data_IF_863349281972
#
_entry.id   IF_863349281972
#
_cell.length_a   1.000
_cell.length_b   1.000
_cell.length_c   1.000
_cell.angle_alpha   90.00
_cell.angle_beta   90.00
_cell.angle_gamma   90.00
#
_symmetry.space_group_name_H-M   'P 1'
#
loop_
_entity.id
_entity.type
_entity.pdbx_description
1 polymer ?
#
# COMPACT_ATOMS: atom_id res chain seq x y z
N UNK A 1 -8.15 -9.01 -1.90
CA UNK A 1 -8.24 -8.51 -3.63
C UNK A 1 -6.57 -8.75 -3.58
N UNK A 2 -5.92 -8.94 -4.93
CA UNK A 2 -4.99 -9.54 -4.87
C UNK A 2 -4.46 -8.38 -6.58
N UNK A 3 -3.54 -7.89 -6.63
CA UNK A 3 -2.90 -7.19 -7.82
C UNK A 3 -2.22 -8.29 -8.87
N UNK A 4 -3.15 -8.77 -9.94
CA UNK A 4 -1.69 -8.88 -11.11
C UNK A 4 -0.54 -8.54 -11.32
N UNK A 5 -0.04 -9.13 -11.10
CA UNK A 5 1.79 -8.61 -11.30
C UNK A 5 1.83 -9.22 -12.58
N UNK A 6 2.85 -8.68 -13.14
CA UNK A 6 3.93 -8.82 -14.62
C UNK A 6 4.28 -10.51 -14.64
N UNK A 7 4.61 -11.20 -13.82
CA UNK A 7 4.79 -12.61 -12.78
C UNK A 7 3.54 -13.57 -13.53
N UNK A 8 2.18 -12.89 -13.91
CA UNK A 8 1.37 -13.85 -13.80
C UNK A 8 0.63 -13.33 -15.40
N UNK A 9 1.13 -13.79 -16.20
CA UNK A 9 1.16 -13.26 -18.06
C UNK A 9 -0.24 -13.72 -18.40
N UNK A 10 -0.95 -14.85 -18.05
CA UNK A 10 -1.63 -15.83 -18.98
C UNK A 10 -2.63 -14.93 -18.07
N UNK A 11 -3.04 -15.24 -16.49
CA UNK A 11 -4.11 -14.04 -15.67
C UNK A 11 -4.43 -12.76 -16.19
N UNK A 12 -3.43 -12.01 -16.60
CA UNK A 12 -3.26 -10.83 -16.65
C UNK A 12 -3.72 -10.56 -18.19
N UNK A 13 -3.93 -11.64 -19.21
CA UNK A 13 -3.99 -11.78 -20.51
C UNK A 13 -5.60 -11.87 -20.28
N UNK A 14 -6.32 -12.48 -19.82
CA UNK A 14 -7.18 -13.02 -19.30
C UNK A 14 -8.26 -11.93 -19.08
N UNK A 15 -7.85 -11.34 -17.89
CA UNK A 15 -8.40 -10.19 -17.38
C UNK A 15 -8.47 -8.84 -18.28
N UNK A 16 -7.10 -8.85 -19.24
CA UNK A 16 -7.38 -7.78 -19.81
C UNK A 16 -8.21 -7.87 -21.28
N UNK A 17 -8.16 -8.88 -21.59
CA UNK A 17 -9.24 -9.73 -22.91
C UNK A 17 -10.55 -8.96 -22.22
N UNK A 18 -10.75 -9.41 -20.97
CA UNK A 18 -12.52 -9.28 -20.59
C UNK A 18 -12.97 -7.66 -20.85
N UNK A 19 -11.41 -6.88 -20.29
CA UNK A 19 -12.27 -5.76 -20.12
C UNK A 19 -11.99 -4.71 -21.29
N UNK A 20 -11.67 -5.97 -22.51
CA UNK A 20 -11.34 -5.16 -24.04
C UNK A 20 -12.66 -5.67 -24.73
N UNK A 21 -13.59 -6.53 -24.18
CA UNK A 21 -14.98 -7.03 -24.28
C UNK A 21 -15.70 -6.41 -23.94
N UNK A 22 -15.29 -5.81 -23.27
CA UNK A 22 -16.72 -5.39 -22.28
C UNK A 22 -16.99 -3.67 -22.76
N UNK A 23 -15.96 -3.15 -23.14
CA UNK A 23 -15.79 -1.83 -23.71
C UNK A 23 -15.88 -0.89 -22.27
N UNK A 24 -16.53 0.77 -22.70
CA UNK A 24 -16.70 2.00 -21.75
C UNK A 24 -18.37 1.40 -21.03
N UNK A 25 -18.33 -0.08 -20.57
CA UNK A 25 -20.10 -0.66 -19.95
C UNK A 25 -19.78 -1.32 -18.82
N UNK A 26 -18.64 -0.80 -18.03
CA UNK A 26 -18.66 -2.01 -16.51
C UNK A 26 -18.83 -0.58 -15.85
N UNK A 27 -19.38 -0.57 -14.71
CA UNK A 27 -19.88 0.38 -13.63
C UNK A 27 -18.25 0.84 -13.06
N UNK A 28 -18.25 2.14 -13.08
CA UNK A 28 -16.97 3.25 -13.05
C UNK A 28 -16.87 3.77 -11.96
N UNK A 29 -15.84 4.25 -11.26
CA UNK A 29 -15.36 5.15 -10.28
C UNK A 29 -14.57 5.78 -10.00
N UNK A 30 -14.73 6.92 -10.52
CA UNK A 30 -13.54 7.90 -10.90
C UNK A 30 -13.42 8.83 -9.37
N UNK A 31 -11.60 9.15 -9.21
CA UNK A 31 -11.35 10.33 -8.33
C UNK A 31 -10.28 10.61 -9.00
N UNK A 32 -9.94 12.48 -8.68
CA UNK A 32 -8.73 13.19 -8.85
C UNK A 32 -8.20 13.70 -7.36
N UNK A 33 -7.29 13.58 -7.34
CA UNK A 33 -6.38 14.17 -6.27
C UNK A 33 -5.55 14.73 -6.43
N UNK A 34 -5.34 16.46 -5.62
CA UNK A 34 -4.42 17.23 -6.14
C UNK A 34 -3.20 17.51 -4.96
N UNK A 35 -2.24 17.31 -4.53
CA UNK A 35 -1.20 17.78 -3.79
C UNK A 35 0.06 17.99 -4.05
N UNK A 36 0.93 18.52 -3.56
CA UNK A 36 2.40 18.70 -3.47
C UNK A 36 3.02 18.55 -4.60
N UNK A 37 2.51 19.54 -5.90
CA UNK A 37 2.40 19.80 -7.25
C UNK A 37 2.03 18.73 -8.04
N UNK A 38 1.65 17.29 -7.42
CA UNK A 38 0.92 16.54 -7.91
C UNK A 38 -0.60 16.31 -8.62
N UNK A 39 -0.67 16.19 -9.71
CA UNK A 39 -2.01 15.66 -9.81
C UNK A 39 -2.61 14.02 -10.21
N UNK A 40 -3.23 13.90 -9.42
CA UNK A 40 -3.66 12.05 -9.73
C UNK A 40 -5.20 11.67 -9.94
N UNK A 41 -5.01 11.15 -11.44
CA UNK A 41 -6.50 10.81 -12.03
C UNK A 41 -6.53 9.60 -11.93
N UNK A 42 -7.95 8.82 -11.72
CA UNK A 42 -7.93 7.59 -11.54
C UNK A 42 -8.96 7.14 -11.74
N UNK A 43 -9.33 5.79 -12.57
CA UNK A 43 -10.56 5.72 -12.64
C UNK A 43 -10.84 3.96 -12.45
N UNK A 44 -11.43 3.52 -11.75
CA UNK A 44 -11.59 2.01 -11.47
C UNK A 44 -12.88 1.66 -12.43
N UNK A 45 -12.65 0.23 -12.36
CA UNK A 45 -14.02 -0.67 -13.46
C UNK A 45 -13.73 -1.73 -12.54
N UNK A 46 -14.87 -2.88 -12.55
CA UNK A 46 -15.04 -3.94 -12.07
C UNK A 46 -15.95 -4.59 -13.55
N UNK A 47 -15.64 -5.85 -13.13
CA UNK A 47 -16.57 -6.91 -14.08
C UNK A 47 -16.78 -8.10 -13.59
N UNK A 48 -18.04 -8.87 -13.07
CA UNK A 48 -18.03 -10.42 -12.49
C UNK A 48 -17.03 -11.23 -12.97
N UNK A 49 -16.35 -12.46 -12.60
CA UNK A 49 -15.35 -13.10 -13.44
C UNK A 49 -16.33 -13.84 -14.17
N UNK A 50 -17.79 -14.42 -14.35
CA UNK A 50 -18.06 -14.96 -15.45
C UNK A 50 -17.31 -16.23 -15.73
N UNK A 51 -16.53 -17.01 -14.75
CA UNK A 51 -15.88 -18.23 -15.36
C UNK A 51 -14.85 -18.14 -16.38
N UNK A 52 -14.22 -16.81 -16.21
CA UNK A 52 -12.56 -16.57 -16.89
C UNK A 52 -11.88 -16.56 -16.68
N UNK A 53 -11.47 -17.02 -15.14
CA UNK A 53 -10.38 -17.01 -14.52
C UNK A 53 -10.43 -18.47 -13.68
N UNK A 54 -9.15 -19.42 -14.22
CA UNK A 54 -9.28 -20.70 -13.56
C UNK A 54 -9.60 -20.72 -12.18
N UNK A 55 -10.65 -21.41 -12.36
CA UNK A 55 -11.33 -22.01 -10.59
C UNK A 55 -10.29 -23.04 -9.53
N UNK A 56 -9.58 -23.71 -9.96
CA UNK A 56 -8.13 -24.60 -9.06
C UNK A 56 -7.49 -23.45 -8.46
N UNK A 57 -6.75 -22.45 -9.49
CA UNK A 57 -5.78 -21.82 -9.29
C UNK A 57 -5.64 -20.47 -8.54
N UNK A 58 -7.42 -19.76 -8.46
CA UNK A 58 -7.72 -19.19 -7.87
C UNK A 58 -9.64 -19.36 -7.14
N UNK A 59 -9.37 -19.57 -6.63
CA UNK A 59 -10.59 -20.29 -5.82
C UNK A 59 -12.05 -19.34 -5.12
N UNK A 60 -13.26 -19.31 -5.93
CA UNK A 60 -13.94 -18.40 -4.50
C UNK A 60 -13.70 -16.95 -5.98
N UNK A 61 -13.27 -16.62 -6.95
CA UNK A 61 -12.93 -15.51 -7.61
C UNK A 61 -14.22 -15.36 -7.82
N UNK A 62 -14.49 -13.97 -7.83
CA UNK A 62 -16.24 -13.32 -7.43
C UNK A 62 -15.78 -11.76 -9.06
N UNK A 63 -14.62 -11.35 -8.64
CA UNK A 63 -14.79 -10.31 -9.52
C UNK A 63 -13.31 -9.92 -9.82
N UNK A 64 -13.38 -9.32 -11.02
CA UNK A 64 -12.00 -8.87 -11.97
C UNK A 64 -12.15 -7.41 -12.08
N UNK A 65 -10.86 -6.20 -11.76
CA UNK A 65 -11.15 -5.46 -11.38
C UNK A 65 -9.89 -4.49 -12.54
N UNK A 66 -10.04 -3.55 -12.99
CA UNK A 66 -9.39 -3.02 -13.26
C UNK A 66 -9.09 -0.93 -12.63
N UNK A 67 -7.91 0.07 -12.64
CA UNK A 67 -8.05 1.04 -11.99
C UNK A 67 -6.93 1.34 -13.30
N UNK A 68 -7.19 2.40 -13.91
CA UNK A 68 -6.17 3.16 -14.97
C UNK A 68 -5.86 4.90 -13.73
N UNK A 69 -4.38 4.80 -14.20
CA UNK A 69 -3.90 6.34 -13.38
C UNK A 69 -3.75 7.19 -14.31
N UNK A 70 -3.86 8.48 -13.68
CA UNK A 70 -3.20 9.21 -14.81
C UNK A 70 -2.61 10.12 -13.75
N UNK A 71 -1.02 10.19 -14.13
CA UNK A 71 -0.23 11.13 -13.04
C UNK A 71 0.70 11.94 -13.31
N UNK A 72 -0.11 13.51 -13.58
CA UNK A 72 0.91 14.53 -13.63
C UNK A 72 1.58 15.44 -12.42
N UNK A 73 3.04 15.43 -12.88
CA UNK A 73 3.81 16.73 -11.77
C UNK A 73 4.55 17.69 -12.55
N UNK A 74 3.87 18.86 -11.74
CA UNK A 74 4.22 19.86 -12.14
C UNK A 74 3.69 19.95 -14.02
N UNK A 75 4.37 20.66 -14.49
CA UNK A 75 4.45 21.11 -16.59
C UNK A 75 5.02 19.82 -16.97
N UNK A 76 5.54 18.57 -16.04
CA UNK A 76 5.75 17.02 -17.08
C UNK A 76 4.40 16.94 -17.52
N UNK A 77 4.65 16.36 -18.83
CA UNK A 77 3.57 15.20 -19.11
C UNK A 77 3.37 13.95 -18.23
N UNK A 78 1.89 13.77 -18.28
CA UNK A 78 1.32 13.00 -17.24
C UNK A 78 1.80 11.40 -17.80
N UNK A 79 1.68 10.84 -16.79
CA UNK A 79 2.23 9.63 -16.84
C UNK A 79 0.89 8.54 -16.67
N UNK A 80 0.47 7.57 -17.80
CA UNK A 80 -0.29 6.53 -17.70
C UNK A 80 -0.27 5.19 -17.21
N UNK A 81 -0.63 4.54 -16.10
CA UNK A 81 -0.28 3.28 -15.76
C UNK A 81 -1.57 2.82 -15.57
N UNK A 82 -1.77 1.30 -15.79
CA UNK A 82 -2.98 0.39 -15.81
C UNK A 82 -2.41 -0.81 -15.20
N UNK A 83 -3.21 -1.05 -14.08
CA UNK A 83 -3.49 -1.84 -13.03
C UNK A 83 -4.41 -3.21 -13.00
N UNK A 84 -4.59 -4.43 -13.19
CA UNK A 84 -5.18 -5.68 -12.92
C UNK A 84 -5.55 -6.18 -11.45
N UNK A 85 -6.47 -6.37 -10.94
CA UNK A 85 -6.77 -6.99 -9.99
C UNK A 85 -7.64 -8.17 -10.01
N UNK A 86 -8.03 -8.90 -8.87
CA UNK A 86 -9.11 -10.53 -8.82
C UNK A 86 -9.06 -10.28 -7.18
N UNK A 87 -10.45 -10.84 -7.21
CA UNK A 87 -11.39 -10.57 -6.04
C UNK A 87 -12.31 -11.76 -5.77
N UNK A 88 -12.00 -12.39 -4.57
CA UNK A 88 -12.80 -13.48 -4.03
C UNK A 88 -14.13 -12.94 -3.84
N UNK A 89 -14.16 -11.20 -3.34
CA UNK A 89 -15.67 -10.77 -3.02
C UNK A 89 -16.26 -10.02 -4.16
N UNK A 90 -17.36 -10.20 -4.49
CA UNK A 90 -17.97 -9.18 -5.32
C UNK A 90 -17.36 -7.58 -4.62
N UNK A 91 -17.34 -6.73 -5.57
CA UNK A 91 -17.08 -5.49 -5.40
C UNK A 91 -17.27 -4.51 -6.06
N UNK A 92 -17.96 -3.54 -5.48
CA UNK A 92 -18.39 -2.54 -6.82
C UNK A 92 -17.00 -1.97 -7.11
N UNK A 93 -16.95 -0.56 -8.25
CA UNK A 93 -16.05 0.18 -8.81
C UNK A 93 -15.30 1.27 -7.54
N UNK A 94 -16.05 1.48 -6.59
CA UNK A 94 -15.93 2.23 -5.55
C UNK A 94 -14.93 1.12 -4.48
N UNK A 95 -15.17 0.11 -4.12
CA UNK A 95 -14.96 -0.93 -3.04
C UNK A 95 -13.77 -1.19 -3.74
N UNK A 96 -13.55 -1.44 -4.94
CA UNK A 96 -11.85 -1.60 -5.39
C UNK A 96 -11.25 -0.27 -5.19
N UNK A 97 -11.49 1.05 -5.88
CA UNK A 97 -10.85 2.05 -5.79
C UNK A 97 -10.08 2.12 -4.61
N UNK A 98 -11.36 1.90 -3.00
CA UNK A 98 -10.99 2.15 -1.66
C UNK A 98 -10.19 1.09 -1.05
N UNK A 99 -10.22 0.01 -1.80
CA UNK A 99 -9.32 -1.38 -1.45
C UNK A 99 -7.89 -1.06 -1.87
N UNK A 100 -7.60 -0.60 -3.11
CA UNK A 100 -6.29 -0.29 -3.87
C UNK A 100 -5.52 0.93 -2.93
N UNK A 101 -6.33 1.79 -2.74
CA UNK A 101 -6.17 2.83 -1.88
C UNK A 101 -5.54 2.08 -0.21
N UNK A 102 -6.27 1.70 0.29
CA UNK A 102 -6.25 1.34 1.79
C UNK A 102 -4.50 0.28 1.18
N UNK A 103 -4.71 -0.45 0.19
CA UNK A 103 -3.12 -1.12 0.23
C UNK A 103 -1.92 -0.27 -0.09
N UNK A 104 -2.40 0.78 -1.08
CA UNK A 104 -1.29 1.99 -1.25
C UNK A 104 -0.90 2.66 -0.10
N UNK A 105 -1.78 2.52 1.26
CA UNK A 105 -1.85 3.36 2.59
C UNK A 105 -0.88 2.63 3.31
N UNK A 106 -0.88 1.39 2.87
CA UNK A 106 0.21 0.51 4.36
C UNK A 106 1.59 0.35 3.42
N UNK A 107 1.85 0.22 2.01
CA UNK A 107 3.22 0.36 1.58
C UNK A 107 3.69 1.92 2.37
N UNK A 108 3.05 2.94 1.73
CA UNK A 108 3.63 4.22 2.31
C UNK A 108 3.97 4.63 3.72
N UNK A 109 2.61 3.91 4.78
CA UNK A 109 3.08 4.00 5.99
C UNK A 109 3.52 3.11 6.81
N UNK A 110 3.53 1.99 6.14
CA UNK A 110 5.01 0.81 6.81
C UNK A 110 6.37 0.67 6.33
N UNK A 111 5.83 0.28 5.05
CA UNK A 111 7.50 0.03 4.38
C UNK A 111 8.18 1.12 4.61
N UNK A 112 7.72 2.21 3.47
CA UNK A 112 8.66 3.24 3.42
C UNK A 112 9.36 4.29 4.93
N UNK A 113 8.27 3.86 6.11
CA UNK A 113 8.53 4.55 7.43
C UNK A 113 10.00 2.95 7.92
N UNK A 114 9.74 1.87 7.41
CA UNK A 114 10.87 1.37 7.68
C UNK A 114 12.02 1.16 7.07
N UNK A 115 11.90 1.44 5.70
CA UNK A 115 12.85 1.69 4.71
C UNK A 115 13.78 2.49 4.89
N UNK A 116 13.38 3.81 5.57
CA UNK A 116 13.92 5.29 5.30
C UNK A 116 14.07 5.41 6.91
N UNK A 117 13.34 5.18 7.85
CA UNK A 117 13.59 5.86 9.51
C UNK A 117 14.42 4.41 9.81
N UNK A 118 14.15 3.51 9.73
CA UNK A 118 14.92 2.56 10.43
C UNK A 118 15.64 1.86 9.04
N UNK A 119 16.16 2.29 8.35
CA UNK A 119 17.10 2.01 7.03
C UNK A 119 17.08 0.55 6.99
N UNK A 120 15.49 -0.23 6.84
CA UNK A 120 15.32 -1.76 6.58
C UNK A 120 16.15 -2.09 5.25
N UNK A 121 16.17 -1.25 4.36
CA UNK A 121 16.64 -1.80 2.78
C UNK A 121 18.23 -1.68 2.68
N UNK A 122 19.29 -0.80 3.55
CA UNK A 122 20.48 -0.76 4.00
C UNK A 122 20.97 -1.71 4.87
N UNK A 123 20.27 -2.41 5.62
CA UNK A 123 20.51 -3.54 6.57
C UNK A 123 21.30 -4.47 5.83
N UNK A 124 22.85 -4.50 6.07
CA UNK A 124 23.74 -6.40 5.71
C UNK A 124 23.44 -7.02 6.17
N UNK A 125 22.31 -7.59 7.25
CA UNK A 125 21.52 -8.53 8.22
C UNK A 125 20.75 -9.46 7.16
N UNK A 126 21.62 -10.87 6.85
CA UNK A 126 21.38 -12.06 6.01
C UNK A 126 21.39 -13.19 6.76
N UNK A 127 21.74 -13.57 8.29
CA UNK A 127 22.25 -14.54 8.21
C UNK A 127 21.31 -15.67 9.02
N UNK A 128 20.38 -16.42 8.91
CA UNK A 128 19.90 -17.06 8.94
C UNK A 128 18.02 -16.77 9.59
N UNK A 129 17.37 -16.42 10.34
CA UNK A 129 16.39 -16.08 10.97
C UNK A 129 16.38 -14.25 11.49
N UNK A 130 18.05 -14.26 11.24
CA UNK A 130 18.19 -12.63 11.87
C UNK A 130 17.09 -11.46 10.92
N UNK A 131 17.16 -11.40 9.33
CA UNK A 131 16.40 -10.68 8.60
C UNK A 131 15.40 -10.40 9.35
N UNK A 132 14.41 -11.85 9.03
CA UNK A 132 12.62 -11.70 10.11
C UNK A 132 12.56 -11.10 11.31
N UNK A 133 13.59 -11.67 12.38
CA UNK A 133 13.60 -10.80 13.86
C UNK A 133 13.84 -9.88 13.62
N UNK A 134 14.75 -9.49 12.58
CA UNK A 134 14.52 -7.43 13.09
C UNK A 134 13.93 -6.97 12.39
N UNK A 135 12.95 -7.52 11.23
CA UNK A 135 12.05 -6.81 10.76
C UNK A 135 11.01 -6.81 12.04
N UNK A 136 10.96 -7.91 12.44
CA UNK A 136 9.27 -7.86 13.82
C UNK A 136 9.64 -6.60 14.52
N UNK A 137 11.04 -6.57 15.00
CA UNK A 137 11.21 -5.92 16.48
C UNK A 137 11.21 -4.39 15.30
N UNK A 138 11.51 -4.19 14.30
CA UNK A 138 11.78 -2.62 14.15
C UNK A 138 10.13 -2.11 14.11
N UNK A 139 9.01 -2.95 13.44
CA UNK A 139 7.93 -2.77 13.47
C UNK A 139 6.94 -2.71 14.86
N UNK A 140 7.84 -3.60 15.87
CA UNK A 140 6.90 -3.49 17.07
C UNK A 140 7.54 -1.75 17.79
N UNK A 141 8.78 -1.45 17.37
CA UNK A 141 9.29 -0.31 17.89
C UNK A 141 8.69 1.02 17.16
N UNK A 142 7.91 0.68 15.56
CA UNK A 142 7.63 1.42 15.13
C UNK A 142 5.95 1.89 15.81
N UNK A 143 5.21 0.92 16.16
CA UNK A 143 4.14 0.76 16.63
C UNK A 143 4.24 1.21 18.05
N UNK A 144 5.06 1.21 18.66
CA UNK A 144 5.54 2.27 20.53
C UNK A 144 5.78 3.34 20.43
N UNK A 145 6.38 3.68 19.32
CA UNK A 145 7.16 5.32 19.12
C UNK A 145 6.13 6.26 18.27
N UNK A 146 5.51 5.44 16.63
CA UNK A 146 4.40 6.63 16.25
C UNK A 146 3.14 7.40 17.06
N UNK A 147 2.16 6.41 18.15
CA UNK A 147 1.29 6.92 19.03
C UNK A 147 1.60 7.96 19.87
N UNK A 148 2.94 8.13 20.17
CA UNK A 148 3.33 9.31 21.19
C UNK A 148 3.71 10.51 21.13
N UNK A 149 2.93 11.70 21.28
CA UNK A 149 3.39 12.76 20.92
C UNK A 149 4.23 13.65 21.52
N UNK A 150 5.10 13.95 20.72
CA UNK A 150 6.38 14.60 21.40
C UNK A 150 6.50 16.01 20.16
N UNK A 151 7.27 16.97 20.54
CA UNK A 151 7.80 18.32 19.90
C UNK A 151 6.68 19.04 20.35
N UNK A 152 6.97 20.36 19.07
CA UNK A 152 5.70 21.50 18.90
C UNK A 152 4.56 20.80 18.06
N UNK A 153 3.33 20.69 19.09
CA UNK A 153 1.67 20.26 18.31
C UNK A 153 1.78 18.89 18.05
N UNK A 154 2.99 18.01 18.69
CA UNK A 154 3.16 16.53 18.94
C UNK A 154 3.68 16.35 17.46
N UNK A 155 4.21 17.03 16.66
CA UNK A 155 4.58 16.88 15.30
C UNK A 155 6.50 16.35 15.42
N UNK A 156 6.94 16.15 15.85
CA UNK A 156 8.29 15.51 16.14
C UNK A 156 8.49 14.38 14.93
N UNK A 157 9.30 14.51 14.18
CA UNK A 157 10.04 13.35 13.16
C UNK A 157 9.91 12.00 13.46
N UNK A 158 9.65 11.22 13.25
CA UNK A 158 10.21 9.74 13.98
C UNK A 158 11.15 9.31 14.06
N UNK A 159 12.64 10.19 13.16
CA UNK A 159 13.77 9.62 13.25
C UNK A 159 14.54 10.67 14.63
N UNK A 160 13.75 11.22 14.81
CA UNK A 160 13.80 12.49 16.24
C UNK A 160 13.86 11.52 17.27
N UNK A 161 12.33 11.51 17.11
CA UNK A 161 11.48 10.52 18.18
C UNK A 161 12.43 9.50 18.85
N UNK A 162 12.75 8.71 18.36
CA UNK A 162 13.42 7.10 18.33
C UNK A 162 15.04 7.52 18.87
N UNK A 163 16.21 8.42 18.35
CA UNK A 163 16.99 9.15 19.03
C UNK A 163 16.87 9.94 20.46
N UNK A 164 15.64 10.35 20.71
CA UNK A 164 15.16 11.20 21.77
C UNK A 164 14.94 9.61 22.74
N UNK A 165 14.58 8.53 22.20
CA UNK A 165 14.44 7.17 23.45
C UNK A 165 15.63 6.53 23.57
N UNK A 166 16.69 7.06 22.71
CA UNK A 166 18.22 5.59 22.72
C UNK A 166 18.94 7.24 23.44
N UNK A 167 18.78 8.30 23.69
CA UNK A 167 19.49 9.43 24.73
C UNK A 167 18.80 9.63 25.98
N UNK A 168 17.66 9.48 26.36
CA UNK A 168 16.95 9.43 27.09
C UNK A 168 15.72 8.37 27.96
N UNK A 169 16.20 7.85 29.14
CA UNK A 169 15.31 6.76 29.73
C UNK A 169 14.26 6.94 30.23
N UNK A 170 13.41 8.34 30.34
CA UNK A 170 12.40 8.87 30.76
C UNK A 170 11.25 8.10 29.58
N UNK A 171 12.03 8.73 28.37
CA UNK A 171 11.34 9.00 26.81
C UNK A 171 11.24 7.39 26.76
N UNK A 172 12.41 6.56 26.77
CA UNK A 172 12.32 4.77 26.78
C UNK A 172 11.34 4.41 27.21
N UNK A 173 11.04 4.80 28.67
CA UNK A 173 10.34 4.19 29.65
C UNK A 173 8.59 4.58 28.95
N UNK A 174 8.60 5.88 28.70
CA UNK A 174 7.27 6.64 28.58
C UNK A 174 6.83 5.42 26.74
N UNK A 175 7.71 5.11 26.16
CA UNK A 175 7.34 4.59 24.98
C UNK A 175 6.67 3.50 25.18
N UNK A 176 7.44 2.83 26.34
CA UNK A 176 7.11 1.09 26.77
C UNK A 176 5.94 1.22 27.62
N UNK A 177 5.58 2.08 27.68
CA UNK A 177 3.93 2.86 28.98
C UNK A 177 4.67 2.06 30.01
N UNK A 178 5.97 2.17 30.37
CA UNK A 178 6.16 2.21 32.10
C UNK A 178 6.40 3.64 32.43
N UNK A 179 6.14 3.58 33.89
CA UNK A 179 6.23 4.23 34.91
C UNK A 179 7.84 4.96 35.03
N UNK A 180 7.88 6.41 35.22
CA UNK A 180 9.51 6.75 35.89
C UNK A 180 9.65 6.23 36.95
N UNK A 181 11.13 5.19 37.31
CA UNK A 181 11.34 4.94 38.67
C UNK A 181 11.59 6.54 39.88
#
# INVERSE_FOLDING_TARGET
MLAVKGNQPSLRSTVEAAFIEAGDAPNAHGTVERGHGRQVAQLARVLPVAGRVDAEAWPGCQTLGVIDSLRQVGDKPGQWERRYYISSRKLSAEDLAQAARAHWGIENRLHWMLDVNFAEDASSVCKDFAPENLSLLKKMVLNLVRPVPMGKNGKMSMRIKRKAAAWDDDVRAQFLGLAPL
#
